data_IF_314579257960
#
_entry.id   IF_314579257960
#
_cell.length_a   1.000
_cell.length_b   1.000
_cell.length_c   1.000
_cell.angle_alpha   90.00
_cell.angle_beta   90.00
_cell.angle_gamma   90.00
#
_symmetry.space_group_name_H-M   'P 1'
#
loop_
_entity.id
_entity.type
_entity.pdbx_description
1 polymer ?
#
# COMPACT_ATOMS: atom_id res chain seq x y z
N UNK A 1 -19.36 1.73 18.22
CA UNK A 1 -19.64 2.78 16.86
C UNK A 1 -18.19 3.47 17.00
N UNK A 2 -17.83 3.90 15.26
CA UNK A 2 -16.75 4.74 14.87
C UNK A 2 -17.84 5.97 14.21
N UNK A 3 -16.94 7.04 14.24
CA UNK A 3 -17.85 8.20 13.84
C UNK A 3 -18.10 9.26 14.80
N UNK A 4 -19.14 9.98 14.19
CA UNK A 4 -19.75 11.26 14.93
C UNK A 4 -21.11 9.54 15.10
N UNK A 5 -20.89 10.41 16.69
CA UNK A 5 -22.47 9.91 17.50
C UNK A 5 -23.10 10.65 18.01
N UNK A 6 -24.09 11.29 17.97
CA UNK A 6 -25.35 11.58 18.22
C UNK A 6 -25.60 10.95 19.79
N UNK A 7 -26.04 11.61 20.88
CA UNK A 7 -26.69 11.49 22.30
C UNK A 7 -27.25 12.41 22.29
N UNK A 8 -28.81 11.81 23.16
CA UNK A 8 -29.85 12.60 23.35
C UNK A 8 -30.58 12.21 24.70
N UNK A 9 -31.27 13.46 24.98
CA UNK A 9 -32.05 13.08 26.45
C UNK A 9 -32.73 14.20 26.86
N UNK A 10 -33.12 13.70 27.53
CA UNK A 10 -34.04 14.86 28.72
C UNK A 10 -33.80 15.58 30.02
N UNK A 11 -34.03 16.34 30.89
CA UNK A 11 -33.61 17.32 31.33
C UNK A 11 -34.95 18.16 32.21
N UNK A 12 -35.57 18.09 33.79
CA UNK A 12 -36.72 18.63 33.59
C UNK A 12 -36.41 19.17 35.05
N UNK A 13 -37.24 20.33 35.23
CA UNK A 13 -36.81 21.45 36.21
C UNK A 13 -38.23 21.80 36.40
N UNK A 14 -38.80 22.39 38.11
CA UNK A 14 -40.29 22.56 38.16
C UNK A 14 -40.41 24.41 37.54
N UNK A 15 -39.42 25.02 37.28
CA UNK A 15 -39.36 26.13 36.51
C UNK A 15 -38.46 26.09 35.48
N UNK A 16 -37.22 25.97 34.92
CA UNK A 16 -36.89 25.63 33.79
C UNK A 16 -34.93 25.48 34.14
N UNK A 17 -34.90 24.76 33.02
CA UNK A 17 -33.34 24.27 32.80
C UNK A 17 -32.22 25.12 32.23
N UNK A 18 -31.70 25.69 32.34
CA UNK A 18 -30.79 26.60 32.02
C UNK A 18 -29.77 26.11 31.06
N UNK A 19 -29.02 24.93 31.18
CA UNK A 19 -28.12 24.47 30.63
C UNK A 19 -27.81 22.64 30.86
N UNK A 20 -27.53 22.48 29.53
CA UNK A 20 -26.97 21.22 29.86
C UNK A 20 -25.45 21.08 29.26
N UNK A 21 -24.18 20.58 29.70
CA UNK A 21 -22.89 20.05 29.74
C UNK A 21 -22.81 18.73 29.77
N UNK A 22 -22.37 18.04 28.70
CA UNK A 22 -21.72 17.02 28.30
C UNK A 22 -19.98 16.83 28.83
N UNK A 23 -20.07 15.51 29.62
CA UNK A 23 -18.39 15.16 29.79
C UNK A 23 -17.99 13.64 29.44
N UNK A 24 -16.95 13.39 29.08
CA UNK A 24 -16.62 12.29 28.78
C UNK A 24 -15.42 11.95 29.58
N UNK A 25 -15.28 10.63 30.83
CA UNK A 25 -14.39 10.46 32.02
C UNK A 25 -13.77 11.72 32.55
N UNK A 26 -15.37 12.12 33.21
CA UNK A 26 -15.31 13.31 33.83
C UNK A 26 -14.29 14.50 33.09
N UNK A 27 -13.93 14.63 31.94
CA UNK A 27 -13.09 16.10 31.32
C UNK A 27 -14.56 16.47 30.64
N UNK A 28 -14.62 17.54 30.81
CA UNK A 28 -15.22 18.51 30.12
C UNK A 28 -15.29 18.85 28.47
N UNK A 29 -16.44 18.11 28.00
CA UNK A 29 -16.44 17.65 26.49
C UNK A 29 -17.20 19.12 25.87
N UNK A 30 -18.34 19.46 26.11
CA UNK A 30 -18.84 20.61 25.44
C UNK A 30 -20.64 21.23 26.14
N UNK A 31 -20.86 22.00 25.40
CA UNK A 31 -22.64 22.29 25.84
C UNK A 31 -23.58 21.83 24.67
N UNK A 32 -24.47 20.62 25.65
CA UNK A 32 -25.49 20.47 24.84
C UNK A 32 -26.08 21.38 23.90
N UNK A 33 -26.93 21.22 22.47
CA UNK A 33 -27.77 21.84 21.72
C UNK A 33 -29.61 21.39 22.28
N UNK A 34 -29.97 22.52 23.50
CA UNK A 34 -31.23 22.51 23.76
C UNK A 34 -31.09 22.32 25.39
N UNK A 35 -32.11 22.43 26.25
CA UNK A 35 -32.22 22.17 27.28
C UNK A 35 -32.85 21.18 27.85
N UNK A 36 -34.25 21.41 27.75
CA UNK A 36 -35.32 20.66 28.08
C UNK A 36 -35.43 18.49 27.68
N UNK A 37 -35.42 18.86 25.76
CA UNK A 37 -35.23 17.98 25.36
C UNK A 37 -33.64 18.35 24.36
N UNK A 38 -32.40 17.75 24.89
CA UNK A 38 -31.36 17.89 24.36
C UNK A 38 -30.40 17.11 23.28
N UNK A 39 -29.45 17.28 22.61
CA UNK A 39 -28.53 16.88 21.77
C UNK A 39 -27.32 16.71 21.54
N UNK A 40 -26.35 16.24 21.46
CA UNK A 40 -24.83 16.14 21.70
C UNK A 40 -24.13 15.68 20.50
N UNK A 41 -23.25 16.24 19.78
CA UNK A 41 -22.65 15.12 18.86
C UNK A 41 -21.31 15.16 19.21
N UNK A 42 -20.37 14.01 19.05
CA UNK A 42 -19.19 14.03 19.02
C UNK A 42 -18.37 12.92 18.00
N UNK A 43 -17.25 12.70 18.46
CA UNK A 43 -16.60 12.19 17.36
C UNK A 43 -16.07 11.14 18.25
N UNK A 44 -16.43 9.92 17.97
CA UNK A 44 -16.07 8.26 18.93
C UNK A 44 -14.35 8.16 18.02
N UNK A 45 -14.35 8.19 16.67
CA UNK A 45 -12.85 8.40 16.42
C UNK A 45 -11.75 8.60 17.46
N UNK A 46 -12.17 9.82 18.12
CA UNK A 46 -11.12 10.54 18.67
C UNK A 46 -10.84 10.07 20.09
N UNK A 47 -11.48 8.97 20.48
CA UNK A 47 -11.37 8.21 22.17
C UNK A 47 -11.09 6.67 21.66
N UNK A 48 -10.36 6.30 23.22
CA UNK A 48 -10.02 5.20 22.26
C UNK A 48 -11.01 3.84 22.52
N UNK A 49 -10.57 2.81 22.21
CA UNK A 49 -11.47 1.51 22.65
C UNK A 49 -11.49 0.46 23.32
N UNK A 50 -12.12 1.60 24.71
CA UNK A 50 -12.59 1.04 25.62
C UNK A 50 -13.88 1.29 26.20
N UNK A 51 -14.52 1.64 27.45
CA UNK A 51 -15.48 1.65 28.15
C UNK A 51 -15.76 3.12 28.55
N UNK A 52 -16.29 4.24 27.96
CA UNK A 52 -16.47 5.33 28.35
C UNK A 52 -17.48 6.02 28.80
N UNK A 53 -17.70 6.85 30.55
CA UNK A 53 -18.86 7.22 30.96
C UNK A 53 -18.87 8.41 30.10
N UNK A 54 -20.65 8.63 29.87
CA UNK A 54 -20.87 9.80 29.49
C UNK A 54 -21.51 10.42 30.44
N UNK A 55 -21.59 11.79 30.97
CA UNK A 55 -22.35 12.47 31.51
C UNK A 55 -22.61 13.45 31.44
N UNK A 56 -23.98 13.79 31.66
CA UNK A 56 -24.75 15.13 31.13
C UNK A 56 -24.95 15.67 32.91
N UNK A 57 -24.84 16.82 32.57
CA UNK A 57 -24.89 18.03 33.87
C UNK A 57 -25.78 19.30 33.48
N UNK A 58 -27.19 18.68 33.90
CA UNK A 58 -28.14 19.82 34.02
C UNK A 58 -28.02 20.95 35.13
N UNK A 59 -28.18 22.13 34.64
CA UNK A 59 -28.47 22.92 35.68
C UNK A 59 -28.98 23.89 35.37
N UNK A 60 -29.98 24.65 36.61
CA UNK A 60 -31.14 25.30 36.38
C UNK A 60 -30.58 26.81 36.63
N UNK A 61 -31.48 28.05 36.53
CA UNK A 61 -31.10 29.56 37.09
C UNK A 61 -30.85 29.96 38.43
N UNK A 62 -31.21 28.80 39.15
CA UNK A 62 -30.65 28.84 40.42
C UNK A 62 -29.57 28.42 40.81
N UNK A 63 -29.01 27.47 39.99
CA UNK A 63 -27.30 27.12 39.86
C UNK A 63 -27.64 25.41 40.64
N UNK A 64 -28.63 25.38 40.79
CA UNK A 64 -28.91 23.68 40.89
C UNK A 64 -28.62 22.56 40.04
N UNK A 65 -27.91 21.74 40.01
CA UNK A 65 -27.30 20.86 39.42
C UNK A 65 -27.77 19.49 39.51
N UNK A 66 -28.35 18.79 38.68
CA UNK A 66 -28.58 17.33 38.98
C UNK A 66 -26.80 16.80 37.74
N UNK A 67 -26.87 15.42 38.12
CA UNK A 67 -26.11 14.67 36.69
C UNK A 67 -27.09 13.20 36.65
N UNK A 68 -26.42 12.94 34.97
CA UNK A 68 -26.70 11.78 34.76
C UNK A 68 -25.69 10.95 33.84
N UNK A 69 -25.69 9.70 34.03
CA UNK A 69 -24.26 8.97 33.57
C UNK A 69 -24.93 7.76 32.96
N UNK A 70 -24.22 7.55 31.22
CA UNK A 70 -24.63 6.56 30.54
C UNK A 70 -22.92 5.53 30.31
N UNK A 71 -22.87 4.29 30.19
CA UNK A 71 -21.80 3.86 29.74
C UNK A 71 -21.62 3.39 28.49
N UNK A 72 -20.45 3.56 27.64
CA UNK A 72 -20.49 3.46 26.04
C UNK A 72 -19.73 2.57 26.18
N UNK A 73 -19.24 1.46 25.47
CA UNK A 73 -18.22 1.20 24.82
C UNK A 73 -17.71 1.86 23.44
N UNK A 74 -16.62 2.29 23.15
CA UNK A 74 -16.18 2.59 22.00
C UNK A 74 -15.65 1.49 21.81
N UNK A 75 -15.89 0.86 19.88
CA UNK A 75 -15.15 -0.03 19.77
C UNK A 75 -14.64 0.32 17.94
N UNK A 76 -13.77 1.10 17.47
CA UNK A 76 -13.94 1.81 16.62
C UNK A 76 -13.03 0.62 15.64
N UNK A 77 -13.10 0.34 14.40
CA UNK A 77 -12.36 -0.59 13.69
C UNK A 77 -11.04 0.11 14.01
N UNK A 78 -10.18 -0.56 14.36
CA UNK A 78 -8.62 -0.63 14.80
C UNK A 78 -8.03 -0.94 13.21
N UNK A 79 -7.12 0.06 12.77
CA UNK A 79 -6.00 0.01 11.77
C UNK A 79 -5.12 -0.20 12.14
N UNK A 80 -4.39 -1.67 11.45
CA UNK A 80 -3.25 -2.37 11.47
C UNK A 80 -2.08 -1.75 10.93
N UNK A 81 -1.21 -2.20 10.98
CA UNK A 81 -0.24 -1.63 10.12
C UNK A 81 -0.06 -2.49 8.54
N UNK A 82 0.44 -2.13 7.59
CA UNK A 82 -0.01 -2.24 6.42
C UNK A 82 0.79 -3.71 6.37
N UNK A 83 -0.15 -4.81 5.78
CA UNK A 83 1.18 -6.02 5.31
C UNK A 83 0.93 -6.40 3.75
N UNK A 84 2.05 -6.54 3.32
CA UNK A 84 2.30 -6.75 1.86
C UNK A 84 1.47 -8.03 1.70
N UNK A 85 0.99 -7.59 0.43
CA UNK A 85 0.23 -9.06 -0.21
C UNK A 85 0.74 -8.92 -2.02
N UNK A 86 1.78 -8.34 -2.22
CA UNK A 86 2.17 -8.81 -3.65
C UNK A 86 3.21 -9.51 -3.56
N UNK A 87 3.57 -10.40 -4.82
CA UNK A 87 4.56 -10.96 -5.20
C UNK A 87 5.41 -10.76 -5.10
N UNK A 88 6.26 -11.88 -3.89
CA UNK A 88 7.77 -11.16 -3.56
C UNK A 88 8.82 -11.61 -4.35
N UNK A 89 8.73 -12.24 -5.40
CA UNK A 89 9.51 -12.22 -6.75
C UNK A 89 9.08 -11.94 -8.08
N UNK A 90 9.92 -11.08 -8.80
CA UNK A 90 9.88 -10.28 -9.95
C UNK A 90 11.29 -10.91 -11.34
N UNK A 91 10.83 -10.89 -12.27
CA UNK A 91 11.92 -10.69 -13.49
C UNK A 91 11.63 -9.31 -14.71
N UNK A 92 12.74 -9.00 -14.70
CA UNK A 92 13.28 -8.13 -15.28
C UNK A 92 14.32 -8.38 -16.62
N UNK A 93 14.09 -7.56 -17.57
CA UNK A 93 15.41 -7.78 -18.83
C UNK A 93 16.03 -6.51 -19.10
N UNK A 94 17.38 -5.79 -19.06
CA UNK A 94 18.07 -4.71 -18.95
C UNK A 94 17.31 -4.43 -20.59
N UNK A 95 17.65 -2.96 -20.17
CA UNK A 95 17.22 -1.97 -21.13
C UNK A 95 15.87 -2.19 -21.58
N UNK A 96 14.86 -2.85 -20.77
CA UNK A 96 13.63 -3.08 -21.49
C UNK A 96 12.80 -2.44 -19.90
N UNK A 97 11.57 -1.64 -20.46
CA UNK A 97 10.61 -0.97 -19.13
C UNK A 97 10.54 -2.10 -18.26
N UNK A 98 10.39 -2.03 -17.01
CA UNK A 98 9.97 -3.26 -15.86
C UNK A 98 8.61 -2.09 -15.25
N UNK A 99 7.78 -2.62 -14.88
CA UNK A 99 6.93 -2.49 -13.96
C UNK A 99 6.47 -3.60 -12.68
N UNK A 100 6.39 -2.97 -11.54
CA UNK A 100 6.01 -3.86 -10.21
C UNK A 100 4.66 -2.63 -9.53
N UNK A 101 3.66 -3.69 -9.09
CA UNK A 101 3.13 -2.55 -8.39
C UNK A 101 3.48 -3.34 -6.73
N UNK A 102 3.57 -2.57 -5.89
CA UNK A 102 3.55 -2.98 -4.61
C UNK A 102 2.29 -3.11 -4.13
N UNK A 103 1.66 -3.81 -3.71
CA UNK A 103 0.26 -3.61 -3.03
C UNK A 103 0.48 -4.36 -1.56
N UNK A 104 -0.52 -3.51 -0.81
CA UNK A 104 -0.90 -3.97 0.93
C UNK A 104 -2.40 -3.95 1.09
N UNK A 105 -2.70 -4.64 2.40
CA UNK A 105 -3.72 -4.39 2.84
C UNK A 105 -3.58 -3.37 4.24
N UNK A 106 -4.97 -3.32 4.74
CA UNK A 106 -4.96 -1.92 5.67
C UNK A 106 -4.60 -0.38 6.09
N UNK A 107 -5.00 -0.55 4.30
CA UNK A 107 -5.17 1.16 4.11
C UNK A 107 -3.43 1.68 4.01
N UNK A 108 -3.18 1.05 3.25
CA UNK A 108 -1.57 2.32 3.19
C UNK A 108 -1.84 3.60 2.78
N UNK A 109 -0.57 4.11 2.97
CA UNK A 109 -0.91 5.81 2.70
C UNK A 109 0.36 6.14 1.78
N UNK A 110 1.15 5.48 2.15
CA UNK A 110 2.70 5.82 1.63
C UNK A 110 3.78 4.11 1.09
N UNK A 111 4.49 4.30 0.09
CA UNK A 111 5.08 3.37 -0.15
C UNK A 111 6.51 3.59 -0.10
N UNK A 112 7.68 2.50 0.12
CA UNK A 112 9.08 2.93 -0.39
C UNK A 112 9.66 1.57 -0.80
N UNK A 113 10.88 1.77 -1.54
CA UNK A 113 11.66 0.46 -1.99
C UNK A 113 12.93 1.17 -1.69
N UNK A 114 13.82 0.10 -1.18
CA UNK A 114 15.46 0.46 -0.97
C UNK A 114 15.99 -0.80 -1.99
N UNK A 115 17.10 -0.60 -2.31
CA UNK A 115 18.26 -1.71 -2.71
C UNK A 115 17.40 -1.85 -4.41
N UNK A 116 16.95 -1.22 -5.40
CA UNK A 116 16.40 -0.85 -6.44
C UNK A 116 17.56 -1.07 -7.57
N UNK A 117 17.65 -2.21 -8.20
CA UNK A 117 18.43 -1.78 -9.51
C UNK A 117 18.47 -0.83 -10.34
N UNK A 118 20.20 -0.37 -10.65
CA UNK A 118 19.93 1.24 -11.15
C UNK A 118 18.51 1.16 -12.18
N UNK A 119 18.21 2.70 -12.63
CA UNK A 119 17.31 3.14 -13.71
C UNK A 119 15.90 2.52 -13.02
N UNK A 120 15.75 1.80 -12.09
CA UNK A 120 14.42 1.80 -11.45
C UNK A 120 13.91 2.55 -10.47
N UNK A 121 12.84 3.19 -9.78
CA UNK A 121 12.29 4.43 -8.78
C UNK A 121 11.06 3.61 -8.63
N UNK A 122 10.65 3.87 -7.31
CA UNK A 122 9.08 3.36 -6.56
C UNK A 122 8.54 5.32 -6.76
N UNK A 123 7.12 4.98 -6.92
CA UNK A 123 6.14 6.15 -7.06
C UNK A 123 5.48 5.83 -5.23
N UNK A 124 5.82 6.95 -4.25
CA UNK A 124 6.07 6.53 -3.10
C UNK A 124 4.48 7.16 -2.39
N UNK A 125 3.78 7.41 -3.62
CA UNK A 125 2.48 7.40 -3.44
C UNK A 125 1.43 6.25 -3.66
N UNK A 126 1.99 5.87 -4.97
CA UNK A 126 1.12 4.42 -5.70
C UNK A 126 1.72 3.15 -5.47
N UNK A 127 2.97 3.15 -4.93
CA UNK A 127 3.39 1.62 -4.74
C UNK A 127 4.12 1.07 -6.08
N UNK A 128 4.20 1.90 -7.31
CA UNK A 128 4.90 1.35 -8.42
C UNK A 128 5.68 2.03 -8.87
N UNK A 129 6.75 0.79 -8.60
CA UNK A 129 8.14 1.02 -9.13
C UNK A 129 8.38 0.33 -10.69
N UNK A 130 9.15 1.31 -11.56
CA UNK A 130 9.08 1.43 -12.58
C UNK A 130 10.14 1.98 -13.25
N UNK A 131 10.60 1.80 -14.36
CA UNK A 131 11.79 2.63 -14.88
C UNK A 131 12.52 1.11 -16.04
N UNK A 132 13.28 1.68 -16.42
CA UNK A 132 14.25 0.70 -17.47
C UNK A 132 16.04 0.02 -16.44
N UNK A 133 15.66 -1.56 -16.43
CA UNK A 133 16.69 -1.75 -15.84
C UNK A 133 18.55 -1.71 -15.77
N UNK A 134 19.09 -1.47 -15.35
CA UNK A 134 20.63 -0.96 -16.04
C UNK A 134 21.21 -1.68 -15.60
N UNK A 135 21.35 -2.89 -15.05
CA UNK A 135 22.50 -3.60 -14.42
C UNK A 135 21.87 -5.21 -14.30
N UNK A 136 22.56 -6.11 -14.70
CA UNK A 136 21.71 -7.90 -14.34
C UNK A 136 22.13 -7.90 -13.10
N UNK A 137 21.48 -9.26 -12.74
CA UNK A 137 21.69 -9.87 -11.64
C UNK A 137 20.52 -9.76 -10.99
N UNK A 138 20.04 -9.95 -9.43
CA UNK A 138 19.38 -10.20 -8.41
C UNK A 138 20.01 -9.74 -7.20
N UNK A 139 19.26 -8.38 -7.69
CA UNK A 139 18.68 -7.67 -6.15
C UNK A 139 17.50 -8.26 -4.83
N UNK A 140 17.80 -7.73 -3.62
CA UNK A 140 17.29 -8.14 -2.55
C UNK A 140 16.59 -6.52 -2.64
N UNK A 141 15.11 -6.52 -2.81
CA UNK A 141 15.14 -4.84 -2.50
C UNK A 141 14.01 -5.19 -1.55
N UNK A 142 14.12 -4.35 -0.52
CA UNK A 142 13.56 -4.02 0.61
C UNK A 142 12.20 -2.70 0.27
N UNK A 143 10.66 -3.95 0.37
CA UNK A 143 9.79 -2.80 0.14
C UNK A 143 8.99 -2.39 1.75
N UNK A 144 8.30 -1.01 1.83
CA UNK A 144 7.54 -1.26 2.47
C UNK A 144 6.05 -0.95 2.43
N UNK A 145 5.05 -0.73 3.07
CA UNK A 145 3.86 0.47 2.89
C UNK A 145 3.51 0.70 4.27
N UNK A 146 3.09 2.00 4.53
CA UNK A 146 2.97 2.26 5.83
C UNK A 146 1.31 3.29 6.10
N UNK A 147 0.79 3.26 7.02
CA UNK A 147 -0.18 4.08 7.61
C UNK A 147 -0.20 4.72 8.49
N UNK A 148 -0.92 5.37 9.34
CA UNK A 148 -0.90 6.30 10.82
C UNK A 148 -0.86 5.24 11.87
N UNK A 149 -0.91 3.80 11.60
CA UNK A 149 -0.80 2.50 12.55
C UNK A 149 0.55 2.03 12.66
N UNK A 150 1.30 2.04 11.48
CA UNK A 150 2.54 1.43 11.51
C UNK A 150 3.13 1.42 10.00
N UNK A 151 4.34 0.60 9.86
CA UNK A 151 5.39 0.21 8.43
C UNK A 151 4.68 -1.39 8.44
N UNK A 152 4.57 -1.87 7.36
CA UNK A 152 4.31 -3.46 7.13
C UNK A 152 5.73 -3.38 5.93
N UNK A 153 6.28 -4.16 6.19
CA UNK A 153 7.64 -4.87 5.32
C UNK A 153 8.11 -6.24 4.51
N UNK A 154 8.46 -5.71 3.62
CA UNK A 154 8.91 -7.45 3.08
C UNK A 154 10.18 -7.38 2.24
N UNK A 155 10.68 -8.59 1.96
CA UNK A 155 12.21 -8.88 0.51
C UNK A 155 11.42 -8.68 -0.44
N UNK A 156 11.47 -8.35 -1.55
CA UNK A 156 10.54 -8.64 -3.24
C UNK A 156 12.50 -9.18 -3.46
N UNK A 157 12.66 -10.22 -4.16
CA UNK A 157 13.73 -10.73 -4.86
C UNK A 157 13.32 -10.64 -6.64
N UNK A 158 14.18 -9.57 -7.00
CA UNK A 158 14.45 -9.12 -8.23
C UNK A 158 15.43 -9.66 -9.03
N UNK A 159 15.06 -10.21 -9.87
CA UNK A 159 16.19 -10.67 -11.31
C UNK A 159 15.88 -10.06 -12.34
N UNK A 160 17.35 -9.57 -12.54
CA UNK A 160 17.48 -8.91 -14.19
C UNK A 160 18.31 -9.48 -14.99
N UNK A 161 17.84 -9.92 -15.82
CA UNK A 161 18.67 -10.73 -16.89
C UNK A 161 19.09 -10.10 -18.36
N UNK A 162 19.87 -10.99 -18.85
CA UNK A 162 20.34 -10.57 -20.33
C UNK A 162 18.87 -10.54 -21.24
N UNK A 163 18.67 -9.84 -22.46
CA UNK A 163 17.72 -10.26 -23.64
C UNK A 163 18.24 -11.58 -24.29
N UNK A 164 19.58 -11.87 -23.90
CA UNK A 164 20.40 -12.86 -24.83
C UNK A 164 19.83 -14.25 -23.35
N UNK A 165 19.72 -14.18 -22.68
CA UNK A 165 19.24 -15.65 -21.70
C UNK A 165 17.60 -15.69 -22.09
N UNK A 166 17.42 -16.67 -22.44
CA UNK A 166 16.65 -17.03 -23.06
C UNK A 166 15.39 -17.99 -21.97
N UNK A 167 16.43 -18.97 -21.39
CA UNK A 167 16.30 -19.78 -20.56
C UNK A 167 15.90 -19.02 -19.00
N UNK A 168 16.48 -17.75 -18.69
CA UNK A 168 16.68 -17.32 -17.67
C UNK A 168 17.60 -17.87 -16.23
N UNK A 169 18.42 -18.90 -16.43
CA UNK A 169 19.49 -19.52 -15.61
C UNK A 169 20.08 -18.81 -15.19
N UNK A 170 20.72 -17.23 -15.90
CA UNK A 170 21.51 -15.97 -15.34
C UNK A 170 22.92 -16.19 -16.69
N UNK A 171 22.62 -17.51 -17.53
CA UNK A 171 24.21 -17.37 -18.23
C UNK A 171 23.88 -17.30 -19.92
N UNK A 172 24.19 -16.36 -20.43
CA UNK A 172 23.63 -16.50 -22.26
C UNK A 172 25.30 -17.86 -22.63
N UNK A 173 24.63 -18.83 -22.85
CA UNK A 173 25.37 -19.93 -23.41
C UNK A 173 24.56 -20.80 -24.65
N UNK A 174 25.11 -21.75 -25.12
CA UNK A 174 24.49 -22.39 -26.26
C UNK A 174 23.03 -22.78 -25.89
N UNK A 175 22.55 -23.30 -24.85
CA UNK A 175 21.16 -23.37 -24.36
C UNK A 175 20.16 -22.00 -25.09
N UNK A 176 20.52 -21.18 -24.92
CA UNK A 176 19.83 -19.70 -25.65
C UNK A 176 19.88 -19.89 -26.93
N UNK A 177 21.30 -20.34 -27.15
CA UNK A 177 21.49 -20.25 -28.79
C UNK A 177 20.44 -20.98 -29.46
N UNK A 178 20.40 -22.27 -28.48
CA UNK A 178 19.25 -23.56 -29.57
C UNK A 178 18.13 -22.50 -29.22
N UNK A 179 17.62 -22.35 -27.97
CA UNK A 179 16.55 -22.23 -28.09
C UNK A 179 15.67 -20.69 -29.25
N UNK A 180 16.42 -19.93 -29.63
CA UNK A 180 16.64 -18.92 -30.22
C UNK A 180 16.50 -19.57 -32.35
N UNK A 181 17.32 -20.40 -31.98
CA UNK A 181 17.89 -21.25 -33.46
C UNK A 181 15.58 -22.00 -33.36
N UNK A 182 15.52 -22.39 -32.79
CA UNK A 182 14.02 -23.19 -32.66
C UNK A 182 13.18 -21.82 -32.80
N UNK A 183 13.18 -20.81 -32.42
CA UNK A 183 12.21 -19.80 -32.75
C UNK A 183 12.36 -19.32 -34.12
N UNK A 184 13.41 -19.14 -34.47
CA UNK A 184 13.85 -18.54 -35.95
C UNK A 184 13.38 -19.84 -36.68
N UNK A 185 13.12 -21.13 -36.77
CA UNK A 185 12.95 -21.77 -37.46
C UNK A 185 11.22 -21.86 -37.44
N UNK A 186 10.41 -21.33 -36.55
CA UNK A 186 9.32 -21.47 -36.19
C UNK A 186 8.30 -22.66 -35.82
N UNK A 187 9.63 -23.54 -34.78
CA UNK A 187 9.19 -24.45 -34.39
C UNK A 187 8.10 -24.23 -32.47
N UNK A 188 8.46 -23.38 -32.45
CA UNK A 188 7.79 -22.53 -30.44
C UNK A 188 7.71 -20.87 -31.27
N UNK A 189 6.56 -20.57 -30.89
CA UNK A 189 6.31 -18.67 -30.54
C UNK A 189 7.38 -17.93 -30.83
N UNK A 190 7.63 -17.02 -31.65
CA UNK A 190 8.84 -15.54 -31.19
C UNK A 190 8.44 -15.34 -30.17
N UNK A 191 9.50 -14.60 -29.47
CA UNK A 191 9.75 -14.17 -27.91
C UNK A 191 11.10 -13.10 -28.15
N UNK A 192 12.02 -13.50 -29.19
CA UNK A 192 13.46 -13.52 -29.15
C UNK A 192 13.60 -12.35 -30.32
N UNK A 193 12.87 -11.45 -30.35
CA UNK A 193 13.52 -10.16 -31.85
C UNK A 193 14.36 -9.58 -31.33
N UNK A 194 15.87 -9.75 -31.61
CA UNK A 194 16.85 -8.81 -30.67
C UNK A 194 17.02 -7.90 -31.32
N UNK A 195 16.78 -7.61 -32.69
CA UNK A 195 17.29 -6.31 -33.90
C UNK A 195 16.13 -5.63 -33.59
N UNK A 196 14.75 -6.23 -33.41
CA UNK A 196 13.46 -5.08 -33.14
C UNK A 196 13.25 -4.82 -34.52
N UNK A 197 13.19 -5.60 -35.39
CA UNK A 197 12.63 -5.60 -37.07
C UNK A 197 11.16 -6.40 -37.24
N UNK A 198 10.61 -7.05 -36.01
CA UNK A 198 9.91 -7.57 -35.70
C UNK A 198 9.31 -9.06 -36.49
N UNK A 199 10.73 -9.76 -37.06
CA UNK A 199 10.79 -10.67 -37.01
C UNK A 199 12.27 -11.56 -36.56
N UNK A 200 12.12 -12.68 -35.78
CA UNK A 200 12.48 -13.82 -35.67
C UNK A 200 13.24 -14.32 -36.48
N UNK A 201 14.86 -14.19 -36.62
CA UNK A 201 15.68 -14.74 -37.97
C UNK A 201 16.92 -15.01 -37.87
N UNK A 202 17.84 -15.24 -39.01
CA UNK A 202 18.91 -15.49 -38.56
C UNK A 202 20.17 -14.42 -38.30
N UNK A 203 19.66 -13.36 -38.19
CA UNK A 203 19.90 -12.03 -37.60
C UNK A 203 20.11 -11.80 -36.41
N UNK A 204 18.80 -12.48 -35.85
CA UNK A 204 18.46 -12.70 -33.91
C UNK A 204 19.27 -13.67 -33.69
N UNK A 205 19.53 -14.89 -34.24
CA UNK A 205 20.25 -16.30 -34.24
C UNK A 205 21.70 -15.59 -33.79
N UNK A 206 22.31 -14.95 -35.09
CA UNK A 206 23.68 -14.58 -35.31
C UNK A 206 23.83 -13.75 -33.56
N UNK A 207 23.29 -12.67 -33.32
CA UNK A 207 23.16 -12.34 -31.99
C UNK A 207 23.61 -12.68 -30.60
N UNK A 208 22.39 -13.83 -30.30
CA UNK A 208 22.65 -15.14 -29.65
C UNK A 208 23.69 -15.70 -29.54
N UNK A 209 24.07 -16.60 -30.83
CA UNK A 209 25.91 -17.15 -30.49
C UNK A 209 26.48 -15.65 -30.82
N UNK A 210 27.18 -15.03 -30.89
CA UNK A 210 28.00 -13.98 -30.29
C UNK A 210 27.79 -13.61 -29.07
N UNK A 211 26.51 -13.55 -28.61
CA UNK A 211 26.58 -13.38 -27.00
C UNK A 211 26.60 -14.46 -25.93
N UNK A 212 26.69 -15.95 -26.64
CA UNK A 212 26.48 -16.74 -26.12
C UNK A 212 28.24 -17.79 -26.42
N UNK A 213 28.91 -16.70 -27.26
CA UNK A 213 30.29 -17.23 -27.45
C UNK A 213 31.12 -16.14 -26.68
N UNK A 214 30.47 -15.26 -25.57
CA UNK A 214 31.23 -14.21 -24.56
C UNK A 214 31.15 -12.58 -25.58
N UNK A 215 30.95 -12.98 -26.37
CA UNK A 215 30.65 -11.60 -26.98
C UNK A 215 29.79 -10.15 -26.26
N UNK A 216 29.40 -8.94 -26.39
CA UNK A 216 27.99 -8.45 -26.21
C UNK A 216 26.76 -8.79 -26.30
N UNK A 217 25.39 -9.15 -25.80
CA UNK A 217 24.49 -8.65 -26.37
C UNK A 217 23.83 -7.76 -26.82
N UNK A 218 23.45 -7.49 -28.06
CA UNK A 218 23.24 -6.55 -28.66
C UNK A 218 21.76 -6.60 -28.88
N UNK A 219 21.17 -5.69 -28.31
CA UNK A 219 19.71 -5.52 -28.80
C UNK A 219 19.15 -3.58 -29.59
N UNK A 220 18.28 -3.82 -30.64
CA UNK A 220 18.02 -2.65 -31.49
C UNK A 220 18.48 -3.31 -33.22
N UNK A 221 17.66 -2.41 -33.41
CA UNK A 221 18.74 -1.91 -35.02
C UNK A 221 19.90 -1.73 -34.94
#
# INVERSE_FOLDING_TARGET
>A
MSGITVITGVATDNVVVSSVAVFIDGAAYGLASGTASWTFSFNTAALTNSSHIITARAVDISGNAALAAVTVVVNNPGISAPVITSALTSTGTIGTALSYQITAVNSPVSFSAAGLPAGLSVNTVTGLISGTPATIGTSSVAISAANSSGTGSASLALSVYSACDLNQDGSTNVVDVQLQVNQALGATACTSDLNRDGLCNVIDVQRGVNAGLGGPCVVGP
#
